data_IF_928382008375
#
_entry.id   IF_928382008375
#
_cell.length_a   1.000
_cell.length_b   1.000
_cell.length_c   1.000
_cell.angle_alpha   90.00
_cell.angle_beta   90.00
_cell.angle_gamma   90.00
#
_symmetry.space_group_name_H-M   'P 1'
#
loop_
_entity.id
_entity.type
_entity.pdbx_description
1 polymer ?
#
# COMPACT_ATOMS: atom_id res chain seq x y z
N UNK A 1 72.94 -15.13 18.56
CA UNK A 1 71.69 -15.31 17.82
C UNK A 1 71.60 -16.10 16.60
N UNK A 2 70.68 -17.12 16.87
CA UNK A 2 71.56 -18.17 15.77
C UNK A 2 70.42 -17.81 14.57
N UNK A 3 70.72 -17.82 13.16
CA UNK A 3 70.04 -17.71 11.90
C UNK A 3 69.00 -18.44 12.50
N UNK A 4 68.92 -19.27 12.90
CA UNK A 4 67.48 -20.60 12.86
C UNK A 4 66.48 -19.72 13.84
N UNK A 5 66.75 -18.92 14.78
CA UNK A 5 65.69 -17.98 15.65
C UNK A 5 65.27 -16.96 15.05
N UNK A 6 65.95 -16.35 14.23
CA UNK A 6 65.88 -15.02 13.06
C UNK A 6 64.62 -15.88 11.81
N UNK A 7 64.88 -16.65 11.44
CA UNK A 7 63.99 -17.29 10.09
C UNK A 7 62.61 -17.34 10.91
N UNK A 8 62.83 -18.31 11.78
CA UNK A 8 61.06 -18.22 12.45
C UNK A 8 60.29 -17.51 13.25
N UNK A 9 61.22 -16.36 13.07
CA UNK A 9 60.05 -15.33 13.96
C UNK A 9 60.00 -14.34 12.26
N UNK A 10 60.56 -14.74 11.39
CA UNK A 10 60.83 -14.09 10.27
C UNK A 10 58.90 -14.83 9.61
N UNK A 11 58.81 -16.18 9.66
CA UNK A 11 57.82 -16.88 9.65
C UNK A 11 56.74 -16.72 10.94
N UNK A 12 56.50 -16.69 11.52
CA UNK A 12 55.54 -16.43 12.66
C UNK A 12 55.05 -14.94 12.67
N UNK A 13 55.84 -13.85 11.85
CA UNK A 13 55.39 -12.98 11.73
C UNK A 13 54.67 -12.55 9.87
N UNK A 14 54.86 -13.28 9.34
CA UNK A 14 54.12 -13.77 7.99
C UNK A 14 53.25 -13.86 8.16
N UNK A 15 53.23 -15.13 9.42
CA UNK A 15 51.74 -15.98 9.15
C UNK A 15 50.58 -14.83 9.67
N UNK A 16 51.22 -13.99 11.25
CA UNK A 16 50.49 -13.04 12.19
C UNK A 16 49.86 -12.18 10.85
N UNK A 17 51.06 -11.36 10.17
CA UNK A 17 50.71 -10.71 8.78
C UNK A 17 48.88 -10.92 7.99
N UNK A 18 49.44 -12.20 7.69
CA UNK A 18 48.42 -13.10 6.45
C UNK A 18 47.37 -13.15 7.23
N UNK A 19 47.19 -13.80 8.50
CA UNK A 19 46.09 -13.54 9.40
C UNK A 19 45.82 -12.56 9.75
N UNK A 20 46.22 -10.87 10.06
CA UNK A 20 45.76 -9.87 9.95
C UNK A 20 44.96 -9.22 9.12
N UNK A 21 45.67 -9.61 7.68
CA UNK A 21 44.68 -9.36 6.19
C UNK A 21 43.96 -10.22 6.04
N UNK A 22 43.84 -11.25 5.98
CA UNK A 22 42.66 -12.11 5.98
C UNK A 22 41.63 -11.58 7.28
N UNK A 23 41.37 -11.31 8.42
CA UNK A 23 40.75 -11.02 8.70
C UNK A 23 40.30 -9.57 8.45
N UNK A 24 41.06 -8.46 8.52
CA UNK A 24 40.61 -7.01 8.10
C UNK A 24 39.83 -7.50 6.42
N UNK A 25 40.00 -8.18 5.70
CA UNK A 25 39.62 -8.46 4.50
C UNK A 25 37.96 -8.92 4.29
N UNK A 26 38.08 -10.33 5.35
CA UNK A 26 36.80 -10.78 5.76
C UNK A 26 35.88 -9.37 6.29
N UNK A 27 36.43 -8.85 7.48
CA UNK A 27 36.00 -7.62 8.14
C UNK A 27 35.02 -6.68 6.68
N UNK A 28 36.09 -6.48 6.38
CA UNK A 28 35.72 -5.68 5.21
C UNK A 28 34.51 -6.03 4.30
N UNK A 29 34.68 -7.24 3.63
CA UNK A 29 33.18 -7.60 3.23
C UNK A 29 32.34 -8.02 4.23
N UNK A 30 32.09 -8.32 5.42
CA UNK A 30 30.86 -8.21 6.08
C UNK A 30 30.25 -6.96 6.64
N UNK A 31 31.33 -5.71 6.55
CA UNK A 31 30.77 -4.49 7.03
C UNK A 31 30.65 -3.36 5.34
N UNK A 32 31.15 -3.91 4.89
CA UNK A 32 30.77 -3.23 3.34
C UNK A 32 29.32 -2.72 2.88
N UNK A 33 28.31 -3.54 3.43
CA UNK A 33 26.94 -3.15 3.45
C UNK A 33 26.42 -2.36 4.01
N UNK A 34 27.29 -2.37 5.08
CA UNK A 34 26.89 -0.95 6.63
C UNK A 34 27.48 0.28 6.19
N UNK A 35 28.74 0.33 5.69
CA UNK A 35 29.56 1.21 5.87
C UNK A 35 28.65 2.57 4.54
N UNK A 36 28.22 1.42 3.47
CA UNK A 36 27.05 2.08 2.50
C UNK A 36 26.22 2.72 2.91
N UNK A 37 25.63 2.34 3.84
CA UNK A 37 24.30 2.54 4.51
C UNK A 37 23.84 3.88 5.30
N UNK A 38 25.49 4.71 5.58
CA UNK A 38 25.38 5.50 7.08
C UNK A 38 26.16 6.73 6.24
N UNK A 39 26.36 6.57 4.77
CA UNK A 39 26.61 8.12 3.66
C UNK A 39 24.93 8.24 2.98
N UNK A 40 24.30 7.19 3.16
CA UNK A 40 23.16 7.45 1.86
C UNK A 40 22.02 8.27 2.38
N UNK A 41 21.78 8.52 3.39
CA UNK A 41 20.57 9.79 3.65
C UNK A 41 19.53 9.32 3.94
N UNK A 42 18.61 9.77 4.40
CA UNK A 42 16.74 9.48 4.25
C UNK A 42 16.49 8.70 2.94
N UNK A 43 16.60 9.32 2.04
CA UNK A 43 16.54 9.03 0.50
C UNK A 43 16.87 7.79 0.04
N UNK A 44 18.03 7.52 0.42
CA UNK A 44 18.65 5.74 -0.56
C UNK A 44 18.16 4.77 0.86
N UNK A 45 17.55 5.32 2.27
CA UNK A 45 16.78 4.24 2.72
C UNK A 45 16.23 4.11 2.67
N UNK A 46 14.76 4.89 1.98
CA UNK A 46 13.58 4.85 1.68
C UNK A 46 13.22 4.37 0.25
N UNK A 47 14.09 4.59 -0.47
CA UNK A 47 14.23 4.22 -2.08
C UNK A 47 14.45 2.08 -1.36
N UNK A 48 15.15 2.27 -0.94
CA UNK A 48 15.90 0.78 -0.65
C UNK A 48 14.33 -0.07 0.43
N UNK A 49 14.31 0.39 1.15
CA UNK A 49 12.67 0.38 2.03
C UNK A 49 11.51 -0.20 0.63
N UNK A 50 11.38 0.48 -0.66
CA UNK A 50 10.05 0.43 -1.27
C UNK A 50 10.57 -0.44 -2.41
N UNK A 51 12.13 -0.79 -2.63
CA UNK A 51 12.11 -1.67 -3.56
C UNK A 51 12.26 -3.29 -2.83
N UNK A 52 12.97 -3.39 -1.66
CA UNK A 52 12.37 -4.26 -0.22
C UNK A 52 10.90 -4.95 -0.41
N UNK A 53 10.14 -4.01 -0.71
CA UNK A 53 8.93 -4.28 -0.46
C UNK A 53 8.40 -4.83 -2.15
N UNK A 54 9.10 -4.36 -2.88
CA UNK A 54 8.56 -5.16 -4.86
C UNK A 54 8.87 -5.94 -4.65
N UNK A 55 10.28 -6.45 -4.06
CA UNK A 55 10.64 -7.79 -3.68
C UNK A 55 9.63 -9.26 -2.91
N UNK A 56 9.31 -8.45 -2.07
CA UNK A 56 8.66 -9.40 -0.94
C UNK A 56 7.30 -9.56 -1.19
N UNK A 57 6.78 -8.31 -2.02
CA UNK A 57 5.24 -8.08 -2.06
C UNK A 57 4.35 -7.35 -0.86
N UNK A 58 3.59 -6.81 -0.96
CA UNK A 58 2.61 -6.41 0.13
C UNK A 58 1.61 -7.36 0.50
N UNK A 59 1.43 -6.99 1.64
CA UNK A 59 0.50 -7.38 2.52
C UNK A 59 0.07 -6.18 3.30
N UNK A 60 -1.39 -5.47 2.99
CA UNK A 60 -1.98 -4.30 2.88
C UNK A 60 -2.98 -4.37 4.35
N UNK A 61 -3.18 -4.16 5.38
CA UNK A 61 -4.64 -4.37 6.29
C UNK A 61 -5.50 -2.79 5.85
N UNK A 62 -6.56 -3.46 5.49
CA UNK A 62 -7.75 -2.67 4.87
C UNK A 62 -8.88 -2.97 6.03
N UNK A 63 -9.04 -1.36 6.67
CA UNK A 63 -10.34 -1.41 7.83
C UNK A 63 -11.73 -1.89 7.20
N UNK A 64 -12.02 -2.39 7.89
CA UNK A 64 -13.56 -3.04 7.51
C UNK A 64 -13.20 -4.66 7.01
N UNK A 65 -11.98 -4.89 6.39
CA UNK A 65 -12.07 -6.51 6.01
C UNK A 65 -11.43 -7.21 7.22
N UNK A 66 -11.91 -8.40 6.75
CA UNK A 66 -11.32 -9.01 8.06
C UNK A 66 -9.84 -9.84 7.20
N UNK A 67 -9.94 -9.83 5.87
CA UNK A 67 -8.35 -10.15 5.16
C UNK A 67 -7.84 -9.30 4.25
N UNK A 68 -6.30 -9.14 4.91
CA UNK A 68 -5.25 -8.41 4.12
C UNK A 68 -5.63 -7.84 2.30
N UNK A 69 -5.39 -7.23 1.61
CA UNK A 69 -5.06 -6.66 0.72
C UNK A 69 -3.67 -7.33 0.22
N UNK A 70 -3.61 -8.75 -0.70
CA UNK A 70 -2.49 -9.04 -1.10
C UNK A 70 -1.86 -8.68 -2.69
N UNK A 71 -0.67 -8.27 -2.43
CA UNK A 71 0.01 -8.08 -3.75
C UNK A 71 0.52 -9.20 -4.56
N UNK A 72 -0.09 -9.58 -5.62
CA UNK A 72 0.18 -10.35 -6.80
C UNK A 72 1.76 -9.59 -7.59
N UNK A 73 1.56 -8.46 -7.93
CA UNK A 73 2.49 -7.47 -8.37
C UNK A 73 2.65 -6.39 -8.04
N UNK A 74 3.88 -5.28 -7.50
CA UNK A 74 3.95 -4.35 -6.86
C UNK A 74 5.16 -3.36 -7.59
N UNK A 75 5.03 -2.28 -8.50
CA UNK A 75 5.98 -1.82 -8.67
C UNK A 75 6.02 -0.03 -8.24
N UNK A 76 6.83 0.18 -7.58
CA UNK A 76 6.81 1.92 -7.77
C UNK A 76 8.19 2.70 -8.07
N UNK A 77 7.40 3.41 -9.04
CA UNK A 77 7.89 4.49 -9.77
C UNK A 77 7.78 5.92 -9.65
N UNK A 78 8.21 6.28 -10.37
CA UNK A 78 8.71 8.14 -10.21
C UNK A 78 8.55 8.50 -8.73
N UNK A 79 9.59 8.12 -7.79
CA UNK A 79 9.50 8.20 -6.59
C UNK A 79 10.76 9.50 -5.86
N UNK A 80 9.95 10.12 -5.37
CA UNK A 80 10.50 11.33 -4.80
C UNK A 80 10.75 11.55 -3.59
N UNK A 81 11.66 11.95 -2.59
CA UNK A 81 11.25 12.05 -0.84
C UNK A 81 12.08 13.18 -0.25
N UNK A 82 11.29 13.80 0.14
CA UNK A 82 11.43 14.79 1.14
C UNK A 82 10.79 14.95 2.55
N UNK A 83 11.04 16.35 3.24
CA UNK A 83 10.63 16.29 4.19
C UNK A 83 8.83 16.12 4.14
N UNK A 84 8.40 15.80 5.35
CA UNK A 84 6.80 15.59 5.38
C UNK A 84 5.73 17.07 5.67
N UNK A 85 6.73 17.64 6.20
CA UNK A 85 5.52 18.82 7.09
C UNK A 85 6.38 20.20 6.22
N UNK A 86 7.73 20.23 5.39
CA UNK A 86 7.88 21.21 4.07
C UNK A 86 9.16 21.79 4.77
N UNK A 87 8.78 21.88 6.51
CA UNK A 87 9.85 22.21 7.45
C UNK A 87 9.74 22.17 8.95
N UNK A 88 10.41 20.77 8.61
CA UNK A 88 10.68 19.74 9.76
C UNK A 88 12.16 19.88 9.94
N UNK A 89 13.11 19.78 10.98
CA UNK A 89 14.35 19.26 11.32
C UNK A 89 14.55 17.99 10.70
N UNK A 90 15.91 18.23 9.55
CA UNK A 90 15.90 17.38 9.12
C UNK A 90 16.57 15.84 9.71
N UNK A 91 15.50 14.69 9.61
CA UNK A 91 15.57 13.52 9.84
C UNK A 91 14.02 13.48 10.87
N UNK A 92 13.58 13.94 11.05
CA UNK A 92 12.10 13.84 12.15
C UNK A 92 10.94 12.48 11.26
N UNK A 93 10.85 13.27 9.91
CA UNK A 93 9.92 12.28 9.49
C UNK A 93 10.18 13.06 7.61
N UNK A 94 9.98 11.64 7.07
CA UNK A 94 9.79 12.01 5.51
C UNK A 94 8.72 11.68 4.79
N UNK A 95 8.40 12.41 3.23
CA UNK A 95 7.09 12.10 2.49
C UNK A 95 8.07 11.73 1.15
N UNK A 96 7.80 10.16 0.99
CA UNK A 96 7.86 9.71 -0.38
C UNK A 96 6.67 9.74 -0.90
N UNK A 97 6.87 10.32 -1.99
CA UNK A 97 6.01 10.14 -3.34
C UNK A 97 6.38 9.41 -4.59
N UNK A 98 5.23 8.61 -5.06
CA UNK A 98 5.74 7.75 -5.93
C UNK A 98 4.59 7.62 -6.99
N UNK A 99 4.53 6.76 -8.24
CA UNK A 99 3.56 6.35 -8.86
C UNK A 99 3.77 5.13 -8.47
N UNK A 100 2.53 4.44 -7.62
CA UNK A 100 2.47 2.64 -7.68
C UNK A 100 1.34 1.93 -8.67
N UNK A 101 1.94 0.96 -9.09
CA UNK A 101 1.18 0.02 -9.98
C UNK A 101 1.00 -1.45 -9.21
N UNK A 102 -0.10 -1.59 -8.91
CA UNK A 102 -0.05 -2.63 -7.75
C UNK A 102 -1.55 -3.55 -8.58
N UNK A 103 -1.29 -5.07 -8.61
CA UNK A 103 -2.18 -5.76 -8.96
C UNK A 103 -1.80 -6.74 -7.84
N UNK A 104 -3.35 -6.97 -7.29
CA UNK A 104 -3.39 -7.98 -6.12
C UNK A 104 -5.50 -8.49 -5.86
N UNK A 105 -5.15 -8.93 -4.52
CA UNK A 105 -6.53 -9.05 -4.25
C UNK A 105 -7.02 -8.81 -2.80
N UNK A 106 -7.85 -8.60 -2.57
CA UNK A 106 -8.45 -8.64 -1.32
C UNK A 106 -9.93 -9.98 -1.31
N UNK A 107 -9.32 -10.76 -0.77
CA UNK A 107 -10.04 -12.05 -0.83
C UNK A 107 -10.72 -12.68 -1.78
N UNK A 108 -11.32 -12.79 -2.21
CA UNK A 108 -11.78 -13.06 -3.74
C UNK A 108 -12.53 -12.24 -4.67
N UNK A 109 -11.97 -10.84 -4.03
CA UNK A 109 -12.21 -9.60 -5.39
C UNK A 109 -10.84 -9.29 -5.54
N UNK A 110 -10.78 -9.72 -7.22
CA UNK A 110 -9.54 -8.89 -7.92
C UNK A 110 -9.15 -7.32 -7.88
N UNK A 111 -7.92 -7.16 -7.26
CA UNK A 111 -7.52 -5.77 -7.27
C UNK A 111 -6.39 -5.11 -8.01
N UNK A 112 -6.54 -4.07 -8.78
CA UNK A 112 -5.70 -3.70 -9.95
C UNK A 112 -5.55 -1.96 -9.27
N UNK A 113 -4.61 -1.35 -9.12
CA UNK A 113 -4.15 -0.46 -9.46
C UNK A 113 -3.42 0.82 -9.68
N UNK A 114 -3.11 1.55 -10.23
CA UNK A 114 -1.69 2.49 -10.64
C UNK A 114 -2.55 4.19 -10.43
N UNK A 115 -1.60 5.10 -9.26
CA UNK A 115 -1.39 5.82 -9.62
C UNK A 115 -0.91 6.49 -8.25
N UNK A 116 -0.88 8.17 -8.18
CA UNK A 116 -0.09 8.66 -6.99
C UNK A 116 -0.22 7.98 -5.58
N UNK A 117 0.58 7.92 -5.01
CA UNK A 117 0.85 7.58 -3.70
C UNK A 117 2.08 8.45 -2.94
N UNK A 118 1.53 8.60 -1.49
CA UNK A 118 1.95 9.47 -0.14
C UNK A 118 2.30 8.71 0.93
N UNK A 119 3.35 8.39 0.43
CA UNK A 119 3.61 7.36 1.89
C UNK A 119 4.77 8.35 2.98
N UNK A 120 4.51 8.50 4.25
CA UNK A 120 4.89 9.04 5.24
C UNK A 120 5.65 7.93 5.79
N UNK A 121 7.19 8.33 6.11
CA UNK A 121 7.87 7.43 6.61
C UNK A 121 8.24 8.18 8.14
N UNK A 122 8.88 7.80 9.02
CA UNK A 122 9.48 8.25 10.29
C UNK A 122 11.11 6.66 10.18
N UNK A 123 11.61 7.60 11.12
CA UNK A 123 12.74 6.39 11.56
C UNK A 123 12.14 5.53 12.40
N UNK A 124 13.04 4.22 12.39
CA UNK A 124 12.36 3.43 12.94
C UNK A 124 13.25 3.11 14.00
N UNK A 125 13.30 2.15 15.15
CA UNK A 125 14.36 2.16 15.85
C UNK A 125 15.58 1.40 15.84
N UNK A 126 16.67 1.91 16.21
CA UNK A 126 17.57 1.50 15.87
C UNK A 126 18.47 0.29 16.38
N UNK A 127 18.53 -0.63 15.31
CA UNK A 127 18.87 -2.24 15.02
C UNK A 127 20.25 -2.05 15.46
N UNK A 128 20.26 -3.25 15.91
CA UNK A 128 21.91 -4.13 16.23
C UNK A 128 22.91 -3.61 15.05
N UNK A 129 23.20 -2.12 15.76
CA UNK A 129 24.29 -1.66 14.72
C UNK A 129 24.21 -0.31 14.68
N UNK A 130 23.05 0.61 15.07
CA UNK A 130 23.20 1.95 15.37
C UNK A 130 22.21 3.07 13.87
N UNK A 131 21.75 2.41 13.14
CA UNK A 131 21.40 2.91 12.04
C UNK A 131 19.55 2.79 12.27
N UNK A 132 18.98 3.43 11.91
CA UNK A 132 17.36 3.99 12.41
C UNK A 132 16.83 3.58 10.94
N UNK A 133 16.25 2.39 11.00
CA UNK A 133 15.39 2.08 9.41
C UNK A 133 14.43 2.74 9.76
N UNK A 134 14.90 3.68 8.35
CA UNK A 134 13.16 4.28 7.61
C UNK A 134 11.95 3.30 7.78
N UNK A 135 11.11 3.21 7.65
CA UNK A 135 9.92 2.72 7.86
C UNK A 135 8.54 3.79 7.35
N UNK A 136 7.35 2.53 6.54
CA UNK A 136 5.87 3.52 6.50
C UNK A 136 5.49 3.76 7.89
N UNK A 137 5.04 4.86 8.17
CA UNK A 137 4.17 5.04 9.14
C UNK A 137 2.98 4.10 9.93
N UNK A 138 2.33 3.90 8.65
CA UNK A 138 0.73 2.75 8.86
C UNK A 138 0.76 2.48 7.82
N UNK A 139 0.99 2.35 6.54
CA UNK A 139 0.89 1.57 5.10
C UNK A 139 1.84 1.75 4.12
N UNK A 140 2.39 1.36 3.62
CA UNK A 140 3.10 1.24 2.33
C UNK A 140 2.48 1.63 0.99
N UNK A 141 1.20 1.76 1.23
CA UNK A 141 0.49 2.54 -0.12
C UNK A 141 -1.13 2.80 0.44
N UNK A 142 -1.05 4.29 1.74
CA UNK A 142 -1.68 4.21 2.56
C UNK A 142 -2.89 4.88 1.78
N UNK A 143 -2.88 5.55 0.09
CA UNK A 143 -4.06 6.18 -0.34
C UNK A 143 -4.81 5.10 -1.17
N UNK A 144 -4.24 3.69 -1.48
CA UNK A 144 -4.88 2.51 -1.89
C UNK A 144 -5.43 1.89 -0.73
N UNK A 145 -4.68 1.59 0.29
CA UNK A 145 -5.60 1.35 1.20
C UNK A 145 -6.83 2.12 1.85
N UNK A 146 -6.85 3.63 2.06
CA UNK A 146 -8.13 4.34 1.89
C UNK A 146 -9.16 4.30 0.95
N UNK A 147 -8.81 3.92 -0.16
CA UNK A 147 -9.53 3.64 -1.68
C UNK A 147 -10.42 2.20 -1.18
N UNK A 148 -9.47 1.33 -1.12
CA UNK A 148 -10.00 -0.37 -0.95
C UNK A 148 -10.66 -0.27 0.15
N UNK A 149 -10.75 0.59 1.48
CA UNK A 149 -11.25 0.46 2.63
C UNK A 149 -13.18 1.12 2.39
N UNK A 150 -13.13 2.03 1.40
CA UNK A 150 -14.25 2.90 1.32
C UNK A 150 -15.10 1.55 0.33
N UNK A 151 -14.58 0.96 -0.35
CA UNK A 151 -15.17 0.02 -1.56
C UNK A 151 -15.59 -0.95 -0.74
N UNK A 152 -14.64 -1.45 0.28
CA UNK A 152 -15.41 -2.60 0.67
C UNK A 152 -16.31 -2.38 1.77
N UNK A 153 -16.23 -1.61 2.39
CA UNK A 153 -17.53 -0.83 3.05
C UNK A 153 -18.94 -0.48 2.53
N UNK A 154 -18.62 0.07 1.14
CA UNK A 154 -19.85 -0.13 0.21
C UNK A 154 -20.22 -1.42 -0.34
N UNK A 155 -19.40 -2.76 -0.62
CA UNK A 155 -19.89 -3.55 -0.99
C UNK A 155 -20.31 -4.60 0.20
N UNK A 156 -19.98 -4.05 1.57
CA UNK A 156 -20.50 -4.49 3.16
C UNK A 156 -21.71 -3.77 3.10
N UNK A 157 -21.98 -2.77 2.82
CA UNK A 157 -23.44 -2.18 2.76
C UNK A 157 -24.58 -2.76 1.92
N UNK A 158 -24.32 -2.84 0.64
CA UNK A 158 -24.96 -2.98 -0.21
C UNK A 158 -25.24 -4.81 0.02
N UNK A 159 -24.47 -5.32 0.45
CA UNK A 159 -24.73 -7.21 0.98
C UNK A 159 -25.57 -7.17 2.38
N UNK A 160 -25.57 -5.98 2.89
CA UNK A 160 -25.85 -6.35 4.29
C UNK A 160 -27.69 -5.17 3.81
N UNK A 161 -27.63 -4.41 3.00
CA UNK A 161 -29.23 -3.99 2.47
C UNK A 161 -29.25 -2.54 3.46
N UNK A 162 -28.13 -1.80 3.96
CA UNK A 162 -28.04 -0.80 4.91
C UNK A 162 -27.42 0.92 3.84
N UNK A 163 -29.24 1.00 3.75
CA UNK A 163 -29.36 2.33 3.23
C UNK A 163 -28.38 3.88 4.16
N UNK A 164 -28.44 3.58 5.29
CA UNK A 164 -27.72 4.36 6.38
C UNK A 164 -26.58 4.58 5.91
N UNK A 165 -25.54 3.47 6.17
CA UNK A 165 -24.48 2.71 5.97
C UNK A 165 -23.93 3.33 4.50
N UNK A 166 -24.42 3.41 3.53
CA UNK A 166 -24.31 3.87 2.04
C UNK A 166 -24.39 5.40 1.98
N UNK A 167 -25.27 5.83 2.76
CA UNK A 167 -25.47 7.49 3.00
C UNK A 167 -24.30 8.09 3.19
N UNK A 168 -23.84 7.31 4.44
CA UNK A 168 -22.49 7.66 5.12
C UNK A 168 -21.40 7.43 4.03
N UNK A 169 -21.37 6.62 3.15
CA UNK A 169 -20.18 6.57 2.56
C UNK A 169 -20.03 7.98 1.09
N UNK A 170 -21.60 8.59 1.18
CA UNK A 170 -21.24 10.07 0.06
C UNK A 170 -20.08 11.08 0.98
N UNK A 171 -19.32 11.83 0.33
CA UNK A 171 -19.27 12.83 0.65
C UNK A 171 -20.42 13.91 0.91
N UNK A 172 -20.51 14.15 1.97
CA UNK A 172 -21.36 14.97 2.79
C UNK A 172 -21.20 16.47 2.82
N UNK A 173 -21.46 17.00 1.40
CA UNK A 173 -20.90 18.75 1.51
C UNK A 173 -20.64 19.47 -0.05
N UNK A 174 -21.00 18.42 -0.71
CA UNK A 174 -21.25 19.49 -2.33
C UNK A 174 -23.04 19.88 -2.99
N UNK A 175 -23.01 20.39 -3.48
CA UNK A 175 -24.39 21.37 -3.51
C UNK A 175 -24.78 20.60 -4.15
N UNK A 176 -26.40 20.09 -3.31
CA UNK A 176 -27.37 18.45 -4.23
C UNK A 176 -27.64 19.43 -5.59
N UNK A 177 -26.71 18.42 -6.40
CA UNK A 177 -27.01 17.68 -7.26
C UNK A 177 -27.89 16.44 -6.96
N UNK A 178 -28.79 15.79 -7.54
CA UNK A 178 -29.29 14.87 -7.91
C UNK A 178 -28.79 13.79 -8.14
N UNK A 179 -28.56 12.63 -7.60
CA UNK A 179 -27.53 11.48 -8.46
C UNK A 179 -28.93 11.25 -9.43
N UNK A 180 -27.34 11.19 -10.65
CA UNK A 180 -28.59 10.46 -11.86
C UNK A 180 -29.30 9.64 -11.54
N UNK A 181 -30.26 9.72 -12.39
CA UNK A 181 -31.62 8.98 -12.11
C UNK A 181 -31.44 7.30 -12.60
N UNK A 182 -30.29 7.07 -13.32
CA UNK A 182 -30.08 5.74 -13.24
C UNK A 182 -28.79 5.08 -12.42
N UNK A 183 -28.37 6.14 -11.95
CA UNK A 183 -27.79 5.38 -10.58
C UNK A 183 -28.84 5.24 -8.83
N UNK A 184 -29.68 6.12 -9.23
CA UNK A 184 -30.43 6.11 -7.98
C UNK A 184 -31.59 4.41 -8.49
N UNK A 185 -31.73 4.24 -9.44
CA UNK A 185 -32.42 3.42 -10.18
C UNK A 185 -32.09 1.71 -9.77
N UNK A 186 -30.68 1.96 -10.23
CA UNK A 186 -29.51 0.83 -10.69
C UNK A 186 -29.17 0.33 -8.92
N UNK A 187 -29.42 1.16 -7.82
CA UNK A 187 -29.09 1.29 -6.54
C UNK A 187 -30.17 0.29 -5.81
N UNK A 188 -31.49 0.89 -6.35
CA UNK A 188 -33.04 0.89 -5.94
C UNK A 188 -33.31 -0.82 -6.31
N UNK A 189 -33.00 -1.48 -7.71
CA UNK A 189 -32.49 -2.45 -8.00
C UNK A 189 -31.44 -3.80 -6.74
N UNK A 190 -30.33 -3.21 -6.88
CA UNK A 190 -29.61 -4.07 -5.95
C UNK A 190 -30.14 -4.50 -4.86
N UNK A 191 -30.96 -3.63 -3.56
CA UNK A 191 -31.69 -2.88 -2.69
C UNK A 191 -33.30 -3.79 -2.94
N UNK A 192 -33.32 -4.26 -4.09
CA UNK A 192 -34.85 -4.70 -4.10
C UNK A 192 -34.79 -5.78 -3.70
N UNK A 193 -33.48 -6.82 -4.02
CA UNK A 193 -33.03 -8.24 -4.09
C UNK A 193 -33.43 -9.01 -2.88
N UNK A 194 -34.25 -10.09 -2.78
CA UNK A 194 -34.62 -10.83 -1.26
C UNK A 194 -32.90 -11.60 -0.98
N UNK A 195 -32.86 -12.25 -0.15
CA UNK A 195 -31.65 -13.18 0.63
C UNK A 195 -30.89 -12.98 -0.24
N UNK A 196 -29.76 -11.32 -0.72
CA UNK A 196 -29.22 -10.72 -1.71
C UNK A 196 -27.87 -11.24 -1.28
N UNK A 197 -26.70 -12.04 -2.54
CA UNK A 197 -25.08 -11.83 -2.58
C UNK A 197 -24.48 -11.11 -2.81
N UNK A 198 -24.24 -9.83 -2.56
CA UNK A 198 -23.49 -9.48 -3.24
C UNK A 198 -21.79 -9.37 -3.88
N UNK A 199 -21.25 -9.78 -4.57
CA UNK A 199 -20.03 -10.13 -4.81
C UNK A 199 -19.00 -8.82 -5.50
N UNK A 200 -18.59 -8.07 -5.10
CA UNK A 200 -17.28 -7.08 -6.12
C UNK A 200 -16.75 -8.36 -6.49
N UNK A 201 -16.29 -8.50 -7.95
CA UNK A 201 -15.16 -9.54 -8.47
C UNK A 201 -14.39 -9.07 -8.38
N UNK A 202 -13.84 -7.75 -9.26
CA UNK A 202 -13.17 -6.95 -9.83
C UNK A 202 -13.29 -5.31 -9.50
N UNK A 203 -12.07 -4.66 -8.54
CA UNK A 203 -12.06 -3.72 -8.90
C UNK A 203 -10.66 -2.80 -9.57
N UNK A 204 -10.42 -2.25 -10.67
CA UNK A 204 -9.59 -1.45 -11.37
C UNK A 204 -9.83 0.18 -11.21
N UNK A 205 -8.79 0.75 -10.36
CA UNK A 205 -8.42 1.70 -9.30
C UNK A 205 -7.47 2.58 -10.37
N UNK A 206 -8.02 3.68 -10.46
CA UNK A 206 -7.03 5.00 -10.77
C UNK A 206 -6.66 6.20 -10.07
N UNK A 207 -6.02 6.01 -9.43
CA UNK A 207 -5.89 6.97 -8.57
C UNK A 207 -5.04 8.28 -8.53
N UNK A 208 -5.65 9.64 -8.69
CA UNK A 208 -5.30 10.73 -9.06
C UNK A 208 -4.93 11.49 -8.02
N UNK A 209 -4.39 13.26 -8.18
CA UNK A 209 -4.15 13.84 -6.83
C UNK A 209 -5.20 14.12 -5.68
N UNK A 210 -6.10 13.87 -5.52
CA UNK A 210 -7.44 14.08 -4.83
C UNK A 210 -8.74 13.72 -5.19
N UNK A 211 -8.62 12.38 -6.46
CA UNK A 211 -9.53 11.79 -6.59
C UNK A 211 -9.19 9.77 -6.95
N UNK A 212 -10.28 8.97 -6.97
CA UNK A 212 -10.02 8.29 -7.23
C UNK A 212 -11.18 7.44 -8.44
N UNK A 213 -11.02 7.01 -9.69
CA UNK A 213 -11.34 6.65 -10.58
C UNK A 213 -11.84 5.04 -10.64
N UNK A 214 -12.85 4.43 -10.15
CA UNK A 214 -13.11 2.83 -10.06
C UNK A 214 -13.73 2.34 -11.09
N UNK A 215 -13.45 1.19 -11.85
CA UNK A 215 -14.29 0.53 -12.88
C UNK A 215 -14.67 -0.94 -11.30
N UNK A 216 -16.05 -1.43 -11.54
CA UNK A 216 -16.31 -2.00 -10.55
C UNK A 216 -16.94 -3.57 -11.38
N UNK A 217 -16.76 -4.76 -11.34
CA UNK A 217 -17.31 -5.75 -12.01
C UNK A 217 -18.12 -6.23 -10.50
N UNK A 218 -19.26 -6.71 -10.64
CA UNK A 218 -20.37 -7.01 -9.70
C UNK A 218 -21.17 -8.45 -10.09
N UNK A 219 -21.21 -9.01 -9.40
CA UNK A 219 -22.50 -10.01 -9.17
C UNK A 219 -23.08 -9.83 -8.09
N UNK A 220 -24.35 -10.39 -8.65
CA UNK A 220 -25.77 -10.49 -7.29
C UNK A 220 -26.65 -11.04 -7.83
N UNK A 221 -26.95 -12.33 -6.74
CA UNK A 221 -27.40 -13.00 -6.81
C UNK A 221 -28.62 -12.86 -5.56
N UNK A 222 -29.96 -13.78 -5.69
CA UNK A 222 -30.82 -13.31 -5.17
C UNK A 222 -32.19 -14.31 -5.26
N UNK A 223 -33.40 -13.48 -4.88
CA UNK A 223 -34.82 -13.85 -5.14
C UNK A 223 -35.61 -12.25 -5.41
N UNK A 224 -36.27 -12.09 -6.42
CA UNK A 224 -36.91 -11.23 -6.67
C UNK A 224 -38.10 -10.88 -5.76
N UNK A 225 -39.21 -10.03 -5.21
CA UNK A 225 -40.18 -10.46 -4.73
C UNK A 225 -41.40 -10.88 -5.84
N UNK A 226 -41.68 -12.17 -5.19
CA UNK A 226 -42.69 -13.01 -6.07
C UNK A 226 -41.65 -14.52 -6.34
N UNK A 227 -40.69 -14.31 -5.58
CA UNK A 227 -40.21 -15.94 -5.51
C UNK A 227 -39.03 -16.27 -6.64
N UNK A 228 -39.14 -15.21 -7.44
CA UNK A 228 -38.22 -15.63 -9.06
C UNK A 228 -37.02 -15.82 -8.54
N UNK A 229 -36.03 -16.13 -9.07
CA UNK A 229 -34.30 -16.22 -8.75
C UNK A 229 -33.69 -15.06 -9.26
N UNK A 230 -32.91 -14.18 -9.13
CA UNK A 230 -32.11 -13.40 -9.52
C UNK A 230 -30.44 -13.46 -9.69
N UNK A 231 -30.07 -13.13 -10.94
CA UNK A 231 -28.86 -13.72 -11.22
C UNK A 231 -28.27 -12.91 -12.12
N UNK A 232 -27.59 -11.49 -11.61
CA UNK A 232 -27.06 -10.10 -12.42
C UNK A 232 -25.79 -10.02 -12.43
N UNK A 233 -25.05 -10.13 -13.39
CA UNK A 233 -24.14 -9.08 -13.06
C UNK A 233 -24.07 -7.87 -14.27
N UNK A 234 -22.77 -7.15 -13.97
CA UNK A 234 -22.48 -5.90 -14.62
C UNK A 234 -21.33 -5.34 -14.56
N UNK A 235 -20.72 -4.12 -15.19
CA UNK A 235 -19.79 -3.72 -14.43
C UNK A 235 -20.33 -1.98 -14.21
N UNK A 236 -19.63 -1.53 -13.49
CA UNK A 236 -20.18 0.21 -13.48
C UNK A 236 -18.82 1.11 -12.97
N UNK A 237 -18.91 2.36 -13.07
CA UNK A 237 -17.44 3.68 -12.76
C UNK A 237 -18.56 3.47 -11.69
N UNK A 238 -17.60 4.47 -10.65
CA UNK A 238 -17.89 4.75 -9.04
C UNK A 238 -16.78 5.96 -9.37
N UNK A 239 -16.84 7.25 -8.34
CA UNK A 239 -16.06 8.22 -8.11
C UNK A 239 -15.55 8.39 -6.74
N UNK A 240 -14.71 8.43 -6.28
CA UNK A 240 -14.40 8.73 -4.93
C UNK A 240 -13.81 9.92 -4.59
N UNK A 241 -13.66 10.82 -4.00
CA UNK A 241 -13.07 11.67 -3.91
C UNK A 241 -12.28 11.95 -2.04
N UNK A 242 -10.67 12.23 -2.48
CA UNK A 242 -10.03 11.93 -1.02
C UNK A 242 -10.78 13.32 -0.14
N UNK A 243 -10.54 13.49 1.40
CA UNK A 243 -11.34 14.05 2.22
C UNK A 243 -10.18 13.79 2.92
N UNK A 244 -9.21 15.02 3.67
CA UNK A 244 -7.88 14.09 4.76
C UNK A 244 -7.31 13.41 3.91
N UNK A 245 -7.50 11.95 4.95
CA UNK A 245 -6.50 10.44 4.57
C UNK A 245 -7.86 9.28 4.18
N UNK A 246 -9.33 10.19 4.19
CA UNK A 246 -10.20 9.22 3.42
C UNK A 246 -10.73 9.48 2.10
N UNK A 247 -11.69 8.40 1.47
CA UNK A 247 -12.10 8.62 0.40
C UNK A 247 -13.60 8.41 0.74
N UNK A 248 -14.66 9.32 -0.52
CA UNK A 248 -16.10 9.38 -0.07
C UNK A 248 -16.23 9.29 -1.42
N UNK A 249 -17.85 8.25 -1.52
CA UNK A 249 -18.14 8.36 -2.85
C UNK A 249 -18.58 9.79 -3.41
N UNK A 250 -18.37 10.08 -4.86
CA UNK A 250 -19.48 11.24 -4.97
C UNK A 250 -20.53 11.42 -5.24
N UNK A 251 -21.40 12.54 -5.07
CA UNK A 251 -23.12 12.41 -5.24
C UNK A 251 -23.23 11.74 -6.75
N UNK A 252 -23.94 10.48 -6.74
CA UNK A 252 -25.23 10.53 -8.15
C UNK A 252 -23.72 9.05 -8.48
N UNK A 253 -22.94 8.37 -7.99
CA UNK A 253 -22.46 7.35 -8.31
C UNK A 253 -22.41 6.43 -7.66
N UNK A 254 -23.47 5.95 -6.63
CA UNK A 254 -23.05 5.23 -5.67
C UNK A 254 -24.13 3.73 -6.48
#
# INVERSE_FOLDING_TARGET
>A
MSAAQASARAEARARRAGLLVGALALALLLLSPRLLSLSAGPRAEILTALKSLEQRGLELSVPGSPQPLRSRTVHFSRLSVGPADGAGPPGAAALARATLDFEGALGATKVSSVGVEQVPFAPGASGSGGVARWRPVASAAPRLVAVVAALEARRQALEAGDRTRLAALSAGGAPQGAAPKASEEALAQVLSVQDRDYRAEAWYVRLERDEASVGEHWHLTGSAPGGSRVDLRGERRLLLVRRGEEFFFSPGVM
#
